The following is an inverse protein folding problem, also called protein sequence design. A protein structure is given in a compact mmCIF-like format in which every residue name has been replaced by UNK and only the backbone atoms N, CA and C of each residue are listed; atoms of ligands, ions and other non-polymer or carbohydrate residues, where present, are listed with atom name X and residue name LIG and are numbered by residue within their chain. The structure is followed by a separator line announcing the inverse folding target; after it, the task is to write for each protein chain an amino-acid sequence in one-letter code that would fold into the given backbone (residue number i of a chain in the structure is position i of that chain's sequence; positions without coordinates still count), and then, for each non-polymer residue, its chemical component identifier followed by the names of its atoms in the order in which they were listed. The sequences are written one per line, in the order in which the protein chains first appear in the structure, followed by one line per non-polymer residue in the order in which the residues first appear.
data_IF_899225718825
#
_entry.id   IF_899225718825
#
_cell.length_a   1.000
_cell.length_b   1.000
_cell.length_c   1.000
_cell.angle_alpha   90.00
_cell.angle_beta   90.00
_cell.angle_gamma   90.00
#
_symmetry.space_group_name_H-M   'P 1'
#
loop_
_entity.id
_entity.type
_entity.pdbx_description
1 polymer ?
#
# COMPACT_ATOMS: atom_id res chain seq x y z
N UNK A 1 -16.92 -20.97 -6.88
CA UNK A 1 -17.08 -20.99 -8.57
C UNK A 1 -17.05 -22.45 -8.89
N UNK A 2 -17.42 -22.34 -10.20
CA UNK A 2 -17.49 -23.85 -11.01
C UNK A 2 -16.14 -23.29 -11.66
N UNK A 3 -14.72 -24.46 -12.05
CA UNK A 3 -14.14 -24.84 -11.69
C UNK A 3 -13.74 -24.68 -13.73
N UNK A 4 -13.04 -23.98 -14.25
CA UNK A 4 -13.19 -24.08 -16.00
C UNK A 4 -11.66 -24.35 -15.78
N UNK A 5 -11.60 -25.24 -16.70
CA UNK A 5 -9.98 -25.90 -16.91
C UNK A 5 -9.21 -24.85 -17.68
N UNK A 6 -7.83 -24.83 -17.52
CA UNK A 6 -7.22 -23.71 -17.99
C UNK A 6 -7.38 -24.04 -19.93
N UNK A 7 -7.57 -25.53 -20.17
CA UNK A 7 -7.15 -25.66 -21.77
C UNK A 7 -8.68 -25.86 -22.42
N UNK A 8 -9.84 -25.26 -21.88
CA UNK A 8 -11.13 -25.42 -22.01
C UNK A 8 -11.39 -24.54 -23.62
N UNK A 9 -11.48 -24.96 -24.86
CA UNK A 9 -11.90 -24.39 -25.90
C UNK A 9 -12.88 -23.49 -25.89
N UNK A 10 -13.07 -22.29 -26.82
CA UNK A 10 -14.29 -21.50 -26.11
C UNK A 10 -15.28 -22.18 -26.93
N UNK A 11 -16.52 -21.93 -26.76
CA UNK A 11 -17.77 -22.20 -27.30
C UNK A 11 -18.91 -21.38 -27.37
N UNK A 12 -19.88 -21.46 -28.24
CA UNK A 12 -21.30 -20.81 -27.68
C UNK A 12 -22.30 -21.88 -26.74
N UNK A 13 -22.82 -20.49 -25.81
CA UNK A 13 -23.68 -21.06 -25.08
C UNK A 13 -25.16 -21.32 -26.19
N UNK A 14 -25.83 -22.72 -25.53
CA UNK A 14 -26.84 -22.90 -26.20
C UNK A 14 -28.44 -22.45 -26.00
N UNK A 15 -28.11 -21.71 -24.80
CA UNK A 15 -29.56 -20.43 -24.32
C UNK A 15 -29.72 -19.33 -25.11
N UNK A 16 -28.24 -18.51 -24.81
CA UNK A 16 -27.95 -17.26 -25.53
C UNK A 16 -27.22 -16.81 -26.35
N UNK A 17 -26.95 -18.21 -27.20
CA UNK A 17 -26.02 -18.27 -27.99
C UNK A 17 -24.40 -16.90 -27.98
N UNK A 18 -23.83 -17.05 -26.72
CA UNK A 18 -22.92 -16.00 -26.00
C UNK A 18 -21.68 -17.15 -26.66
N UNK A 19 -20.58 -16.15 -26.97
CA UNK A 19 -19.65 -16.95 -27.05
C UNK A 19 -18.43 -17.05 -26.12
N UNK A 20 -17.61 -18.15 -25.59
CA UNK A 20 -16.30 -17.71 -24.57
C UNK A 20 -16.64 -19.52 -23.77
N UNK A 21 -15.09 -19.03 -23.01
CA UNK A 21 -15.35 -20.22 -22.25
C UNK A 21 -15.72 -20.50 -21.20
N UNK A 22 -16.96 -21.16 -21.65
CA UNK A 22 -18.06 -22.08 -20.89
C UNK A 22 -17.50 -22.94 -19.49
N UNK A 23 -18.24 -22.84 -18.10
CA UNK A 23 -18.35 -24.35 -17.25
C UNK A 23 -18.98 -25.60 -17.91
N UNK A 24 -19.62 -25.36 -18.86
CA UNK A 24 -20.05 -26.45 -19.63
C UNK A 24 -21.46 -26.09 -20.87
N UNK A 25 -22.80 -26.56 -21.25
CA UNK A 25 -23.25 -26.27 -22.58
C UNK A 25 -24.18 -25.30 -22.11
N UNK A 26 -24.37 -24.21 -20.90
CA UNK A 26 -24.79 -22.83 -20.49
C UNK A 26 -23.41 -22.05 -19.95
N UNK A 27 -23.63 -20.71 -20.41
CA UNK A 27 -23.33 -19.55 -19.40
C UNK A 27 -23.65 -19.62 -18.21
N UNK A 28 -22.46 -19.31 -17.25
CA UNK A 28 -22.99 -19.38 -15.76
C UNK A 28 -24.34 -19.30 -15.40
N UNK A 29 -24.46 -17.35 -16.19
CA UNK A 29 -25.85 -16.67 -15.96
C UNK A 29 -27.24 -17.12 -16.46
N UNK A 30 -27.09 -18.13 -17.73
CA UNK A 30 -27.79 -18.62 -18.52
C UNK A 30 -28.18 -20.21 -17.57
N UNK A 31 -27.30 -20.89 -16.84
CA UNK A 31 -27.56 -21.70 -16.04
C UNK A 31 -28.55 -21.36 -15.17
N UNK A 32 -27.84 -20.52 -13.85
CA UNK A 32 -28.70 -19.69 -13.16
C UNK A 32 -30.17 -19.59 -13.63
N UNK A 33 -30.45 -18.58 -14.68
CA UNK A 33 -31.64 -18.22 -14.87
C UNK A 33 -32.68 -19.97 -15.39
N UNK A 34 -32.03 -20.59 -15.95
CA UNK A 34 -32.72 -21.96 -15.73
C UNK A 34 -32.92 -22.17 -14.40
N UNK A 35 -32.79 -22.77 -13.78
CA UNK A 35 -32.51 -23.03 -12.28
C UNK A 35 -33.89 -22.10 -11.62
N UNK A 36 -34.43 -20.62 -11.77
CA UNK A 36 -35.18 -20.38 -11.52
C UNK A 36 -36.34 -19.83 -12.09
N UNK A 37 -36.54 -20.63 -13.16
CA UNK A 37 -37.53 -20.31 -14.69
C UNK A 37 -37.88 -21.44 -15.44
N UNK A 38 -39.15 -21.96 -15.62
CA UNK A 38 -39.85 -22.53 -15.75
C UNK A 38 -39.80 -22.36 -17.76
N UNK A 39 -39.60 -23.89 -18.42
CA UNK A 39 -39.45 -23.75 -20.14
C UNK A 39 -40.45 -23.75 -20.44
N UNK A 40 -40.77 -22.42 -21.04
CA UNK A 40 -41.50 -22.22 -22.22
C UNK A 40 -40.98 -21.61 -23.69
N UNK A 41 -42.30 -21.82 -23.98
CA UNK A 41 -42.10 -20.82 -25.24
C UNK A 41 -41.71 -19.09 -24.99
N UNK A 42 -40.96 -18.72 -25.79
CA UNK A 42 -40.73 -17.59 -25.54
C UNK A 42 -41.48 -16.52 -26.58
N UNK A 43 -42.10 -15.49 -25.98
CA UNK A 43 -43.77 -14.80 -27.17
C UNK A 43 -42.68 -14.03 -27.82
N UNK A 44 -41.58 -13.67 -28.33
CA UNK A 44 -40.60 -12.66 -28.77
C UNK A 44 -39.49 -13.83 -29.84
N UNK A 45 -39.35 -14.86 -29.59
CA UNK A 45 -38.57 -15.45 -30.58
C UNK A 45 -38.96 -16.99 -30.30
N UNK A 46 -40.29 -17.16 -30.07
CA UNK A 46 -40.81 -18.52 -30.25
C UNK A 46 -40.02 -19.95 -29.59
N UNK A 47 -38.41 -19.51 -28.96
CA UNK A 47 -37.80 -20.98 -28.64
C UNK A 47 -38.11 -21.19 -27.24
N UNK A 48 -38.25 -22.58 -27.28
CA UNK A 48 -38.49 -23.13 -26.07
C UNK A 48 -37.26 -23.46 -25.08
N UNK A 49 -37.62 -22.41 -23.97
CA UNK A 49 -36.19 -21.99 -22.95
C UNK A 49 -37.06 -21.40 -21.51
N UNK A 50 -36.18 -21.45 -20.61
CA UNK A 50 -35.95 -20.84 -19.34
C UNK A 50 -36.84 -19.28 -19.61
N UNK A 51 -38.03 -18.68 -19.52
CA UNK A 51 -38.83 -17.63 -19.63
C UNK A 51 -39.03 -16.65 -18.06
N UNK A 52 -39.04 -15.45 -17.75
CA UNK A 52 -39.21 -14.65 -17.35
C UNK A 52 -40.04 -13.99 -18.02
N UNK A 53 -41.27 -13.80 -17.62
CA UNK A 53 -42.79 -13.10 -18.04
C UNK A 53 -42.30 -13.24 -19.44
N UNK A 54 -43.23 -14.73 -19.69
CA UNK A 54 -43.12 -14.73 -21.11
C UNK A 54 -42.03 -14.26 -21.92
N UNK A 55 -40.71 -14.28 -21.88
CA UNK A 55 -39.91 -13.27 -22.44
C UNK A 55 -38.24 -14.42 -21.94
N UNK A 56 -37.72 -15.20 -22.96
CA UNK A 56 -36.27 -15.41 -23.08
C UNK A 56 -35.74 -14.56 -22.49
N UNK A 57 -34.14 -14.54 -21.55
CA UNK A 57 -33.36 -14.27 -21.46
C UNK A 57 -32.52 -13.50 -22.15
N UNK A 58 -32.46 -14.17 -23.56
CA UNK A 58 -31.67 -13.44 -24.69
C UNK A 58 -32.49 -12.17 -25.11
N UNK A 59 -33.79 -11.82 -24.86
CA UNK A 59 -34.48 -10.99 -25.40
C UNK A 59 -34.65 -10.08 -24.44
N UNK A 60 -34.87 -10.21 -23.26
CA UNK A 60 -34.27 -9.38 -21.72
C UNK A 60 -33.17 -9.00 -22.15
N UNK A 61 -32.00 -9.28 -22.54
CA UNK A 61 -30.90 -8.50 -22.59
C UNK A 61 -31.20 -7.84 -23.82
N UNK A 62 -31.57 -7.94 -25.40
CA UNK A 62 -31.59 -7.36 -26.20
C UNK A 62 -32.27 -6.08 -25.82
N UNK A 63 -33.83 -6.21 -25.57
CA UNK A 63 -33.79 -5.58 -24.77
C UNK A 63 -33.42 -4.01 -23.91
N UNK A 64 -32.67 -4.63 -22.99
CA UNK A 64 -31.86 -3.88 -21.81
C UNK A 64 -30.46 -3.30 -22.91
N UNK A 65 -30.53 -3.66 -23.95
CA UNK A 65 -29.16 -2.34 -24.68
C UNK A 65 -29.70 -1.62 -25.58
N UNK A 66 -30.95 -2.16 -26.02
CA UNK A 66 -31.97 -0.73 -26.96
C UNK A 66 -32.43 -0.36 -26.16
N UNK A 67 -32.86 -0.16 -24.76
CA UNK A 67 -33.06 0.84 -23.90
C UNK A 67 -31.98 1.71 -22.95
N UNK A 68 -30.73 1.53 -23.40
CA UNK A 68 -29.80 2.10 -23.09
C UNK A 68 -29.96 3.70 -23.23
N UNK A 69 -30.12 4.26 -22.36
CA UNK A 69 -30.16 5.54 -22.14
C UNK A 69 -31.64 5.92 -21.58
N UNK A 70 -33.07 5.32 -21.56
CA UNK A 70 -33.74 5.53 -21.28
C UNK A 70 -34.54 4.82 -19.83
N UNK A 71 -35.15 6.22 -19.29
CA UNK A 71 -35.76 5.46 -18.08
C UNK A 71 -37.01 4.84 -18.01
N UNK A 72 -36.82 3.62 -17.99
CA UNK A 72 -37.26 2.41 -17.44
C UNK A 72 -38.91 2.10 -17.73
N UNK A 73 -39.42 1.46 -18.91
CA UNK A 73 -40.22 0.30 -19.21
C UNK A 73 -39.24 -0.42 -20.03
N UNK A 74 -38.88 -1.65 -19.61
CA UNK A 74 -38.22 -2.71 -20.94
C UNK A 74 -39.65 -3.70 -22.02
N UNK A 75 -40.46 -3.53 -21.34
CA UNK A 75 -41.51 -4.38 -21.90
C UNK A 75 -41.70 -3.62 -23.50
N UNK A 76 -42.02 -2.48 -24.04
CA UNK A 76 -42.43 -1.83 -25.54
C UNK A 76 -40.89 -2.82 -26.10
N UNK A 77 -40.13 -2.47 -25.33
CA UNK A 77 -38.15 -2.83 -26.19
C UNK A 77 -38.53 -4.68 -26.67
N UNK A 78 -39.69 -5.28 -25.42
CA UNK A 78 -39.61 -6.90 -25.77
C UNK A 78 -40.61 -7.43 -26.93
N UNK A 79 -41.21 -6.38 -27.04
CA UNK A 79 -42.73 -6.41 -28.41
C UNK A 79 -42.08 -6.13 -29.83
N UNK A 80 -40.61 -5.25 -29.88
CA UNK A 80 -40.45 -4.40 -31.12
C UNK A 80 -38.82 -4.81 -31.74
N UNK A 81 -38.67 -5.76 -30.99
CA UNK A 81 -36.97 -5.86 -31.81
C UNK A 81 -37.09 -7.02 -32.87
N UNK A 82 -35.85 -6.83 -34.13
CA UNK A 82 -36.06 -7.68 -35.16
C UNK A 82 -34.66 -8.40 -35.35
N UNK A 83 -34.23 -8.07 -34.34
CA UNK A 83 -32.58 -9.03 -34.66
C UNK A 83 -31.99 -8.98 -33.44
N UNK A 84 -31.30 -10.33 -33.08
CA UNK A 84 -30.52 -10.61 -31.84
C UNK A 84 -28.95 -10.83 -31.54
N UNK A 85 -28.64 -9.32 -31.17
CA UNK A 85 -26.83 -9.55 -31.21
C UNK A 85 -26.38 -10.07 -30.27
N UNK A 86 -25.35 -10.93 -30.94
CA UNK A 86 -24.60 -12.00 -30.30
C UNK A 86 -23.41 -11.47 -29.41
N UNK A 87 -23.37 -11.65 -28.50
CA UNK A 87 -23.10 -11.45 -27.02
C UNK A 87 -21.50 -12.27 -26.58
N UNK A 88 -20.49 -11.72 -26.32
CA UNK A 88 -19.04 -12.70 -25.57
C UNK A 88 -19.70 -13.36 -23.68
N UNK A 89 -19.58 -13.76 -23.67
CA UNK A 89 -19.91 -14.22 -22.12
C UNK A 89 -19.04 -13.62 -21.31
N UNK A 90 -19.79 -13.66 -20.23
CA UNK A 90 -19.23 -12.19 -18.74
C UNK A 90 -19.05 -11.07 -19.38
N UNK A 91 -19.92 -10.44 -20.46
CA UNK A 91 -19.30 -8.59 -21.13
C UNK A 91 -20.72 -8.06 -20.82
N UNK A 92 -22.37 -9.18 -20.80
CA UNK A 92 -23.47 -8.45 -20.13
C UNK A 92 -23.70 -7.73 -19.45
N UNK A 93 -22.16 -7.13 -18.39
CA UNK A 93 -22.79 -5.87 -17.87
C UNK A 93 -21.37 -5.37 -17.60
N UNK A 94 -20.72 -5.48 -18.35
CA UNK A 94 -19.89 -3.55 -18.16
C UNK A 94 -21.33 -2.80 -17.82
N UNK A 95 -21.82 -2.28 -16.83
CA UNK A 95 -22.33 -1.48 -16.45
C UNK A 95 -21.16 -0.06 -17.14
N UNK A 96 -21.49 0.39 -18.37
CA UNK A 96 -20.62 1.72 -18.08
C UNK A 96 -20.49 2.74 -17.03
N UNK A 97 -20.16 3.01 -16.48
CA UNK A 97 -19.45 4.24 -15.75
C UNK A 97 -20.02 5.15 -16.73
N UNK A 98 -21.21 5.36 -16.03
CA UNK A 98 -21.88 6.50 -16.95
C UNK A 98 -21.24 7.44 -18.12
N UNK A 99 -21.33 7.24 -19.20
CA UNK A 99 -20.81 8.33 -20.34
C UNK A 99 -21.73 9.35 -20.40
N UNK A 100 -23.05 9.25 -19.97
CA UNK A 100 -24.15 10.16 -20.05
C UNK A 100 -23.27 11.44 -19.25
N UNK A 101 -23.69 12.63 -19.60
CA UNK A 101 -23.61 13.90 -18.66
C UNK A 101 -24.42 13.80 -17.24
N UNK A 102 -23.18 13.93 -16.42
CA UNK A 102 -24.22 13.88 -15.02
C UNK A 102 -24.76 15.24 -14.42
N UNK A 103 -25.99 14.80 -14.67
CA UNK A 103 -27.38 15.13 -14.01
C UNK A 103 -27.20 15.35 -12.58
N UNK A 104 -26.34 16.89 -12.40
CA UNK A 104 -26.12 16.72 -10.82
C UNK A 104 -27.25 16.73 -9.98
N UNK A 105 -26.70 16.71 -8.53
CA UNK A 105 -27.77 16.18 -7.66
C UNK A 105 -29.17 17.32 -7.15
N UNK A 106 -29.84 17.74 -8.63
CA UNK A 106 -31.15 18.53 -8.47
C UNK A 106 -32.14 17.39 -9.24
N UNK A 107 -31.99 16.26 -9.25
CA UNK A 107 -33.00 15.95 -10.09
C UNK A 107 -33.65 14.16 -9.49
N UNK A 108 -33.27 14.05 -7.74
CA UNK A 108 -34.19 13.42 -6.73
C UNK A 108 -35.15 14.38 -6.04
N UNK A 109 -36.32 13.79 -5.99
CA UNK A 109 -37.41 14.60 -4.86
C UNK A 109 -36.67 14.92 -3.50
N UNK A 110 -36.91 15.51 -3.25
CA UNK A 110 -35.68 15.75 -1.92
C UNK A 110 -36.13 14.96 -0.77
N UNK A 111 -35.32 14.39 -0.10
CA UNK A 111 -35.67 13.42 1.16
C UNK A 111 -35.57 14.43 2.13
N UNK A 112 -36.71 14.67 2.71
CA UNK A 112 -36.70 15.55 3.92
C UNK A 112 -35.73 16.03 4.56
N UNK A 113 -35.14 16.96 4.85
CA UNK A 113 -34.13 17.18 5.22
C UNK A 113 -34.12 16.72 6.60
N UNK A 114 -33.14 15.96 7.32
CA UNK A 114 -33.14 15.77 8.68
C UNK A 114 -32.17 16.78 9.12
N UNK A 115 -32.73 17.32 10.26
CA UNK A 115 -32.38 17.96 11.11
C UNK A 115 -30.96 17.45 11.90
N UNK A 116 -29.54 18.48 11.17
CA UNK A 116 -28.15 17.85 11.57
C UNK A 116 -28.72 17.34 12.68
N UNK A 117 -27.84 16.54 13.39
CA UNK A 117 -27.99 15.97 14.82
C UNK A 117 -26.54 17.07 14.84
N UNK A 118 -26.97 18.15 16.21
CA UNK A 118 -26.14 19.28 17.03
C UNK A 118 -24.99 17.77 17.25
N UNK A 119 -23.82 18.70 16.69
CA UNK A 119 -22.29 18.32 17.53
C UNK A 119 -22.50 17.52 18.78
N UNK A 120 -22.14 16.31 19.01
CA UNK A 120 -22.17 15.96 20.91
C UNK A 120 -21.70 16.72 21.33
N UNK A 121 -21.69 17.62 21.85
CA UNK A 121 -21.16 18.99 22.94
C UNK A 121 -20.27 17.60 24.13
N UNK A 122 -19.18 17.33 23.41
CA UNK A 122 -17.80 16.97 24.77
C UNK A 122 -17.95 16.53 25.79
N UNK A 123 -18.56 16.65 26.78
CA UNK A 123 -19.09 16.78 28.24
C UNK A 123 -16.95 16.41 28.26
N UNK A 124 -16.30 16.57 28.81
CA UNK A 124 -15.13 15.95 29.96
C UNK A 124 -15.54 15.31 30.59
N UNK A 125 -15.30 14.12 30.08
CA UNK A 125 -15.17 13.11 31.15
C UNK A 125 -13.54 13.30 31.93
N UNK A 126 -14.26 13.73 33.31
CA UNK A 126 -13.27 13.93 34.13
C UNK A 126 -12.12 12.94 35.19
N UNK A 127 -12.23 11.69 33.96
CA UNK A 127 -11.56 10.29 34.08
C UNK A 127 -10.44 10.11 33.02
N UNK A 128 -9.16 10.43 32.85
CA UNK A 128 -8.18 10.32 31.71
C UNK A 128 -7.72 8.85 32.33
N UNK A 129 -7.89 8.25 31.03
CA UNK A 129 -7.69 6.85 31.47
C UNK A 129 -5.82 6.82 31.33
N UNK A 130 -5.17 7.05 32.62
CA UNK A 130 -3.56 7.01 32.67
C UNK A 130 -3.09 5.90 31.36
N UNK A 131 -2.32 5.93 30.66
CA UNK A 131 -1.84 5.61 30.01
C UNK A 131 -0.59 4.26 30.52
N UNK A 132 -0.28 3.37 30.63
CA UNK A 132 0.17 2.60 30.57
C UNK A 132 1.74 2.42 30.11
N UNK A 133 2.73 3.29 29.75
CA UNK A 133 3.80 3.00 28.60
C UNK A 133 4.29 1.85 28.56
N UNK A 134 3.46 0.75 28.46
CA UNK A 134 3.52 -0.33 27.77
C UNK A 134 3.64 -0.48 26.35
N UNK A 135 4.54 0.01 25.44
CA UNK A 135 4.86 -0.11 24.26
C UNK A 135 4.48 -1.92 24.01
N UNK A 136 3.07 -1.91 23.65
CA UNK A 136 2.39 -3.08 23.17
C UNK A 136 2.22 -3.32 21.57
N UNK A 137 3.12 -4.21 21.58
CA UNK A 137 2.92 -4.29 19.76
C UNK A 137 2.26 -4.43 19.22
N UNK A 138 1.21 -3.74 18.00
CA UNK A 138 0.14 -3.77 17.93
C UNK A 138 0.36 -5.07 16.45
N UNK A 139 -0.74 -6.40 16.71
CA UNK A 139 -0.93 -6.74 16.07
C UNK A 139 -2.01 -7.01 15.28
N UNK A 140 -1.83 -6.31 13.47
CA UNK A 140 -2.89 -6.07 12.34
C UNK A 140 -3.21 -6.99 12.31
N UNK A 141 -2.34 -8.43 12.02
CA UNK A 141 -3.12 -9.62 11.30
C UNK A 141 -4.16 -10.07 12.02
N UNK A 142 -4.49 -10.05 13.60
CA UNK A 142 -5.65 -10.41 14.09
C UNK A 142 -6.81 -9.47 13.59
N UNK A 143 -6.73 -8.25 12.80
CA UNK A 143 -7.63 -7.50 12.46
C UNK A 143 -8.84 -7.98 12.18
N UNK A 144 -10.45 -8.09 12.92
CA UNK A 144 -11.53 -8.11 12.67
C UNK A 144 -12.32 -6.98 11.70
N UNK A 145 -12.30 -7.03 10.72
CA UNK A 145 -13.36 -5.55 10.02
C UNK A 145 -14.13 -5.56 10.76
N UNK A 146 -15.09 -7.03 10.70
CA UNK A 146 -16.70 -6.57 11.09
C UNK A 146 -16.70 -6.14 12.43
N UNK A 147 -16.39 -6.33 13.46
CA UNK A 147 -15.85 -5.95 14.96
C UNK A 147 -15.26 -4.98 15.52
N UNK A 148 -13.88 -4.84 14.54
CA UNK A 148 -13.45 -3.60 14.74
C UNK A 148 -13.14 -2.58 14.07
N UNK A 149 -13.25 -2.24 12.43
CA UNK A 149 -13.57 -1.17 12.04
C UNK A 149 -14.67 0.10 12.74
N UNK A 150 -13.70 1.10 13.19
CA UNK A 150 -14.05 2.49 13.21
C UNK A 150 -14.28 3.05 12.12
N UNK A 151 -15.10 3.41 11.53
CA UNK A 151 -15.43 4.52 10.61
C UNK A 151 -15.22 6.03 10.92
N UNK A 152 -15.20 6.51 11.95
CA UNK A 152 -15.78 7.87 12.43
C UNK A 152 -14.37 8.37 13.37
N UNK A 153 -13.37 7.62 13.15
CA UNK A 153 -12.04 7.74 14.05
C UNK A 153 -11.44 9.19 13.13
N UNK A 154 -11.14 10.03 13.62
CA UNK A 154 -10.81 11.21 13.45
C UNK A 154 -9.54 10.85 12.13
N UNK A 155 -8.01 10.22 13.08
CA UNK A 155 -7.47 10.18 11.94
C UNK A 155 -7.77 9.18 10.76
N UNK A 156 -8.94 7.95 10.83
CA UNK A 156 -9.19 7.85 9.44
C UNK A 156 -9.57 8.35 8.61
N UNK A 157 -10.54 9.86 8.87
CA UNK A 157 -10.80 10.66 8.09
C UNK A 157 -10.03 11.66 7.57
N UNK A 158 -9.25 11.94 8.35
CA UNK A 158 -7.77 12.75 7.92
C UNK A 158 -6.53 12.17 6.58
N UNK A 159 -6.64 10.60 7.11
CA UNK A 159 -6.10 10.03 5.75
C UNK A 159 -6.92 10.14 4.85
N UNK A 160 -8.22 9.62 4.58
CA UNK A 160 -8.83 9.55 3.40
C UNK A 160 -8.93 11.17 2.77
N UNK A 161 -9.01 12.32 3.77
CA UNK A 161 -8.02 13.74 3.22
C UNK A 161 -7.21 13.52 2.10
N UNK A 162 -6.15 13.31 3.06
CA UNK A 162 -4.79 12.94 2.54
C UNK A 162 -4.84 12.12 1.17
N UNK A 163 -5.44 10.87 1.49
CA UNK A 163 -5.52 9.91 -0.15
C UNK A 163 -6.45 10.79 -1.26
N UNK A 164 -7.08 11.72 -1.04
CA UNK A 164 -7.87 12.17 -2.11
C UNK A 164 -6.69 13.49 -2.91
N UNK A 165 -6.34 13.55 -1.90
CA UNK A 165 -4.80 15.35 -2.62
C UNK A 165 -4.14 13.89 -3.38
N UNK A 166 -3.38 13.03 -2.66
CA UNK A 166 -2.31 12.22 -3.28
C UNK A 166 -2.79 11.71 -4.40
N UNK A 167 -4.19 11.07 -4.34
CA UNK A 167 -5.01 10.32 -5.77
C UNK A 167 -4.92 11.38 -6.99
N UNK A 168 -5.22 12.65 -6.54
CA UNK A 168 -5.01 13.90 -7.71
C UNK A 168 -3.99 14.04 -7.78
N UNK A 169 -2.97 14.20 -7.31
CA UNK A 169 -1.06 14.93 -7.66
C UNK A 169 -0.68 13.30 -8.43
N UNK A 170 -0.74 12.51 -8.05
CA UNK A 170 -0.37 11.35 -8.66
C UNK A 170 -1.15 10.19 -9.59
N UNK A 171 -2.64 10.74 -9.61
CA UNK A 171 -3.22 10.09 -10.72
C UNK A 171 -3.41 8.56 -10.39
N UNK A 172 -4.04 8.14 -9.20
CA UNK A 172 -4.45 7.21 -8.66
C UNK A 172 -5.98 6.40 -9.20
N UNK A 173 -5.65 5.53 -9.69
CA UNK A 173 -6.93 4.59 -10.20
C UNK A 173 -7.68 4.62 -9.07
N UNK A 174 -8.90 4.44 -9.34
CA UNK A 174 -10.13 3.80 -8.41
C UNK A 174 -9.91 2.70 -7.28
N UNK A 175 -9.44 1.85 -8.39
CA UNK A 175 -8.44 0.36 -7.51
C UNK A 175 -7.80 0.82 -6.64
N UNK A 176 -6.28 1.48 -6.81
CA UNK A 176 -5.84 2.10 -5.87
C UNK A 176 -6.22 2.60 -4.97
N UNK A 177 -7.25 3.67 -4.99
CA UNK A 177 -8.21 3.85 -3.56
C UNK A 177 -8.81 3.24 -2.50
N UNK A 178 -9.34 2.45 -3.35
CA UNK A 178 -10.08 1.15 -2.59
C UNK A 178 -9.18 0.34 -1.79
N UNK A 179 -7.76 0.09 -2.40
CA UNK A 179 -7.19 -0.68 -1.74
C UNK A 179 -6.07 -0.12 -0.73
N UNK A 180 -6.04 1.20 -0.54
CA UNK A 180 -5.36 1.98 0.32
C UNK A 180 -6.59 2.26 1.17
N UNK A 181 -7.81 2.70 0.81
CA UNK A 181 -8.75 3.08 1.88
C UNK A 181 -8.98 1.92 3.08
N UNK A 182 -8.66 0.41 2.01
CA UNK A 182 -9.08 -0.52 3.16
C UNK A 182 -8.08 -1.26 3.78
N UNK A 183 -6.21 -0.58 3.70
CA UNK A 183 -5.36 -0.59 4.43
C UNK A 183 -5.59 0.72 5.45
N UNK A 184 -5.53 1.84 5.31
CA UNK A 184 -6.41 2.62 5.87
C UNK A 184 -7.28 2.09 7.26
N UNK A 185 -8.37 1.59 6.69
CA UNK A 185 -9.15 0.83 8.38
C UNK A 185 -8.60 0.15 8.65
N UNK A 186 -8.34 -0.86 8.28
CA UNK A 186 -7.42 -2.11 8.93
C UNK A 186 -6.13 -1.14 9.98
N UNK A 187 -5.69 -0.02 9.93
CA UNK A 187 -4.30 0.32 10.73
C UNK A 187 -5.14 1.65 11.36
N UNK A 188 -6.44 2.12 11.27
CA UNK A 188 -6.59 3.10 11.84
C UNK A 188 -7.83 3.31 12.51
N UNK A 189 -8.65 2.12 12.53
CA UNK A 189 -10.20 1.72 12.92
C UNK A 189 -9.29 1.92 14.67
N UNK A 190 -8.56 1.21 14.87
CA UNK A 190 -8.01 1.09 16.53
C UNK A 190 -7.05 2.19 16.76
N UNK A 191 -6.73 3.05 16.02
CA UNK A 191 -5.68 4.42 16.14
C UNK A 191 -5.95 5.48 17.21
N UNK A 192 -5.31 5.57 18.28
CA UNK A 192 -5.23 6.48 19.07
C UNK A 192 -4.31 7.64 18.78
N UNK A 193 -4.97 8.90 19.35
CA UNK A 193 -4.24 10.04 18.58
C UNK A 193 -2.98 10.22 19.50
N UNK A 194 -1.76 10.59 18.63
CA UNK A 194 -0.48 10.26 19.38
C UNK A 194 0.07 9.16 19.21
N UNK A 195 -0.30 8.01 18.57
CA UNK A 195 0.49 6.68 18.93
C UNK A 195 1.55 6.68 17.71
N UNK A 196 2.31 5.90 17.20
CA UNK A 196 2.72 6.10 16.19
C UNK A 196 3.06 4.38 15.38
N UNK A 197 2.67 4.21 14.13
CA UNK A 197 2.82 2.77 13.50
C UNK A 197 4.11 2.45 12.91
N UNK A 198 4.60 1.18 13.87
CA UNK A 198 5.36 1.03 13.16
C UNK A 198 5.54 0.40 11.62
N UNK A 199 6.41 0.26 10.54
CA UNK A 199 6.70 -0.25 9.63
C UNK A 199 6.92 -2.01 9.70
N UNK A 200 7.60 -1.91 10.90
CA UNK A 200 7.76 -4.06 11.14
C UNK A 200 5.94 -4.81 11.18
N UNK A 201 5.48 -3.98 11.99
CA UNK A 201 3.68 -4.33 12.74
C UNK A 201 3.04 -4.20 11.59
N UNK A 202 3.06 -2.96 10.08
CA UNK A 202 2.29 -2.74 9.47
C UNK A 202 1.97 -3.80 8.14
N UNK A 203 3.36 -3.94 8.00
CA UNK A 203 4.55 -4.90 6.72
C UNK A 203 3.83 -6.30 6.41
N UNK A 204 3.59 -7.13 7.50
CA UNK A 204 3.35 -8.16 7.03
C UNK A 204 1.73 -8.37 6.89
N UNK A 205 1.08 -7.64 8.08
CA UNK A 205 -0.57 -7.37 7.70
C UNK A 205 -1.20 -6.99 6.69
N UNK A 206 -0.52 -5.74 5.88
CA UNK A 206 -0.70 -5.26 4.38
C UNK A 206 -0.58 -6.78 3.68
N UNK A 207 0.78 -7.25 3.72
CA UNK A 207 1.36 -8.03 2.46
C UNK A 207 -0.02 -9.23 2.65
N UNK A 208 -0.13 -9.78 3.83
CA UNK A 208 -0.76 -10.76 4.45
C UNK A 208 -2.32 -10.62 3.11
N UNK A 209 -2.61 -9.52 2.70
CA UNK A 209 -4.04 -9.20 2.33
C UNK A 209 -4.06 -8.43 1.27
N UNK A 210 -2.79 -8.85 0.46
CA UNK A 210 -2.32 -8.03 -1.15
C UNK A 210 -2.91 -6.79 -0.98
N UNK A 211 -2.71 -5.88 0.37
CA UNK A 211 -2.99 -4.24 -0.43
C UNK A 211 -1.68 -3.49 -0.33
N UNK A 212 -1.55 -2.15 -1.08
CA UNK A 212 -0.57 -1.51 -1.46
C UNK A 212 0.42 -0.97 0.02
N UNK A 213 1.58 -2.11 0.10
CA UNK A 213 2.43 -0.91 1.26
C UNK A 213 2.57 0.14 0.70
N UNK A 214 3.27 0.82 0.01
CA UNK A 214 3.80 1.81 -0.56
C UNK A 214 3.43 2.83 -0.39
N UNK A 215 2.18 2.83 -1.07
CA UNK A 215 0.97 3.62 -1.44
C UNK A 215 0.30 4.15 0.31
N UNK A 216 0.22 3.29 0.54
CA UNK A 216 0.05 3.51 2.79
C UNK A 216 0.67 3.92 3.03
N UNK A 217 1.99 3.43 2.89
CA UNK A 217 2.98 4.25 4.04
C UNK A 217 3.65 5.65 3.77
N UNK A 218 3.21 6.20 2.31
CA UNK A 218 3.12 7.28 1.64
C UNK A 218 1.75 8.12 2.43
N UNK A 219 0.88 7.58 2.57
CA UNK A 219 -0.29 8.63 3.39
C UNK A 219 0.22 8.68 4.67
N UNK A 220 0.39 7.57 5.53
CA UNK A 220 0.97 7.40 6.77
C UNK A 220 2.08 8.10 7.17
N UNK A 221 2.96 8.47 6.24
CA UNK A 221 4.51 9.72 6.14
C UNK A 221 3.57 10.91 6.06
N UNK A 222 1.91 11.63 5.40
CA UNK A 222 2.11 12.68 5.21
C UNK A 222 1.33 12.76 6.69
N UNK A 223 0.56 11.69 7.18
CA UNK A 223 -0.21 12.02 8.47
C UNK A 223 0.67 12.05 9.35
N UNK A 224 1.97 12.12 9.55
CA UNK A 224 2.99 11.92 10.60
C UNK A 224 2.88 10.79 11.78
N UNK A 225 2.53 9.87 11.22
CA UNK A 225 2.03 8.54 12.15
C UNK A 225 2.58 7.24 11.79
N UNK A 226 3.66 7.12 11.01
CA UNK A 226 4.20 6.53 10.82
C UNK A 226 5.67 6.46 11.43
N UNK A 227 6.16 5.34 12.12
CA UNK A 227 7.22 5.10 13.10
C UNK A 227 8.15 3.86 12.04
N UNK A 228 8.74 4.65 11.11
CA UNK A 228 9.96 3.50 10.19
C UNK A 228 11.23 3.26 10.95
N UNK A 229 10.74 2.01 11.42
CA UNK A 229 11.24 0.88 12.14
C UNK A 229 12.76 -0.23 11.66
N UNK A 230 12.79 0.40 10.07
CA UNK A 230 13.98 -0.32 9.63
C UNK A 230 15.21 0.40 9.58
N UNK A 231 15.68 -0.79 9.99
CA UNK A 231 17.24 -0.95 9.32
C UNK A 231 17.31 -0.73 8.33
N UNK A 232 17.94 0.87 8.22
CA UNK A 232 18.55 1.24 7.24
C UNK A 232 19.92 0.38 6.43
N UNK A 233 19.52 0.47 4.93
CA UNK A 233 20.66 -0.34 4.12
C UNK A 233 22.16 0.31 4.82
N UNK A 234 22.41 1.81 5.26
CA UNK A 234 23.47 2.42 5.65
C UNK A 234 23.71 1.83 6.98
N UNK A 235 22.94 1.67 7.93
CA UNK A 235 23.10 0.92 8.85
C UNK A 235 23.83 -0.71 9.15
N UNK A 236 23.03 -0.92 8.51
CA UNK A 236 23.41 -2.78 8.10
C UNK A 236 24.77 -2.74 7.38
N UNK A 237 25.14 -1.63 6.24
CA UNK A 237 26.66 -1.96 5.42
C UNK A 237 27.39 -1.31 6.69
N UNK A 238 27.56 -0.47 7.06
CA UNK A 238 28.13 0.39 8.39
C UNK A 238 28.51 -0.40 9.00
N UNK A 239 27.77 -1.44 10.08
CA UNK A 239 28.11 -2.62 10.81
C UNK A 239 28.77 -3.46 10.73
N UNK A 240 28.73 -3.59 8.98
CA UNK A 240 29.53 -4.64 8.30
C UNK A 240 30.57 -4.45 7.74
N UNK A 241 31.08 -3.23 7.36
CA UNK A 241 32.07 -2.57 7.30
C UNK A 241 33.08 -2.47 7.66
N UNK A 242 32.25 -2.54 9.49
CA UNK A 242 33.42 -1.68 10.32
C UNK A 242 33.73 -2.97 11.58
N UNK A 243 33.35 -3.63 11.47
CA UNK A 243 33.44 -5.40 12.02
C UNK A 243 34.39 -5.54 12.16
N UNK A 244 35.92 -5.46 11.74
CA UNK A 244 37.11 -6.03 11.84
C UNK A 244 37.61 -5.15 12.06
N UNK A 245 37.59 -4.01 12.66
CA UNK A 245 37.94 -2.72 12.65
C UNK A 245 38.36 -3.00 14.53
N UNK A 246 39.36 -2.54 14.94
CA UNK A 246 39.41 -2.50 16.57
C UNK A 246 38.47 -1.12 16.91
N UNK A 247 38.03 -1.05 18.61
CA UNK A 247 37.37 -0.42 19.42
C UNK A 247 37.56 1.04 19.01
N UNK A 248 38.72 1.32 19.03
CA UNK A 248 39.44 2.77 18.82
C UNK A 248 39.01 3.37 17.47
N UNK A 249 39.25 2.62 16.73
CA UNK A 249 39.32 3.23 14.79
C UNK A 249 37.92 2.94 14.97
N UNK A 250 37.02 2.29 15.08
CA UNK A 250 35.63 2.04 14.90
C UNK A 250 34.69 3.26 15.00
N UNK A 251 35.05 3.66 16.58
CA UNK A 251 34.51 4.73 16.93
C UNK A 251 34.69 5.88 16.07
N UNK A 252 35.78 6.20 15.81
CA UNK A 252 35.94 7.14 15.31
C UNK A 252 35.59 7.44 13.68
N UNK A 253 35.85 6.35 12.79
CA UNK A 253 36.02 6.03 11.57
C UNK A 253 33.79 6.20 11.57
N UNK A 254 33.10 5.74 12.85
CA UNK A 254 31.94 5.35 12.86
C UNK A 254 31.58 6.89 12.24
N UNK A 255 31.57 7.55 13.15
CA UNK A 255 31.58 8.85 13.35
C UNK A 255 31.38 10.07 12.09
N UNK A 256 32.45 9.55 11.39
CA UNK A 256 33.06 10.41 10.15
C UNK A 256 32.07 10.13 9.40
N UNK A 257 31.78 8.85 9.15
CA UNK A 257 30.80 7.99 7.83
C UNK A 257 29.26 8.67 8.06
N UNK A 258 28.87 8.30 9.37
CA UNK A 258 27.41 9.21 9.79
C UNK A 258 27.44 10.89 9.57
N UNK A 259 28.68 11.53 10.13
CA UNK A 259 28.70 12.69 9.51
C UNK A 259 28.63 13.11 7.73
N UNK A 260 29.45 12.16 6.76
CA UNK A 260 29.62 12.35 5.75
C UNK A 260 27.83 11.87 5.46
N UNK A 261 27.04 10.90 5.59
CA UNK A 261 25.97 10.34 5.44
C UNK A 261 24.97 11.31 5.42
N UNK A 262 24.80 12.02 6.88
CA UNK A 262 23.53 12.61 7.67
C UNK A 262 24.18 14.37 7.22
N UNK A 263 25.18 14.84 7.20
CA UNK A 263 26.05 16.25 6.96
C UNK A 263 26.36 16.47 8.57
N UNK A 264 26.96 17.30 8.42
CA UNK A 264 27.24 18.41 9.76
C UNK A 264 27.38 19.89 9.57
N UNK A 265 28.02 20.64 10.34
CA UNK A 265 28.01 21.96 10.48
C UNK A 265 28.46 22.66 9.47
N UNK A 266 29.53 21.87 8.95
CA UNK A 266 30.35 22.44 7.59
C UNK A 266 30.13 21.83 6.25
N UNK A 267 29.67 20.46 6.53
CA UNK A 267 29.41 19.38 5.09
C UNK A 267 27.85 19.47 4.82
N UNK A 268 27.78 19.30 3.59
CA UNK A 268 26.56 18.66 3.23
C UNK A 268 26.39 17.03 3.06
N UNK A 269 25.14 16.86 3.74
CA UNK A 269 24.81 15.09 3.27
C UNK A 269 25.25 14.61 2.04
N UNK A 270 26.04 13.44 2.06
CA UNK A 270 26.62 12.66 1.06
C UNK A 270 25.52 11.75 0.43
N UNK A 271 25.54 11.12 -0.68
CA UNK A 271 25.03 9.84 -1.04
C UNK A 271 25.44 8.67 -0.32
N UNK A 272 24.70 7.35 0.26
CA UNK A 272 25.54 6.24 0.84
C UNK A 272 26.40 5.52 -0.57
N UNK A 273 26.46 5.89 -1.49
CA UNK A 273 27.54 5.50 -2.71
C UNK A 273 28.67 5.77 -2.21
N UNK A 274 28.99 7.28 -1.52
CA UNK A 274 30.00 8.21 -1.70
C UNK A 274 30.59 7.87 -0.43
N UNK A 275 29.83 7.51 0.28
CA UNK A 275 29.99 6.56 2.19
C UNK A 275 31.02 5.68 1.73
N UNK A 276 30.13 4.81 0.69
CA UNK A 276 30.73 3.36 0.27
C UNK A 276 31.98 3.49 -0.25
N UNK A 277 32.60 4.18 -1.31
CA UNK A 277 33.60 4.78 -2.00
C UNK A 277 34.90 4.72 -0.91
N UNK A 278 34.39 5.79 -0.18
CA UNK A 278 35.59 6.53 1.21
C UNK A 278 36.33 5.96 2.18
N UNK A 279 34.92 4.76 2.34
CA UNK A 279 35.23 3.26 3.42
C UNK A 279 36.03 2.41 2.11
N UNK A 280 35.63 1.99 1.51
CA UNK A 280 36.34 1.56 0.42
C UNK A 280 38.02 1.63 0.15
N UNK A 281 37.94 3.06 -0.18
CA UNK A 281 39.28 3.53 -0.13
C UNK A 281 39.93 3.19 0.90
N UNK A 282 39.87 3.76 2.22
CA UNK A 282 40.54 4.20 3.61
C UNK A 282 40.60 2.71 3.97
N UNK A 283 39.72 1.47 3.75
CA UNK A 283 39.56 0.73 4.75
C UNK A 283 41.38 -0.28 5.04
N UNK A 284 41.85 -0.29 3.64
CA UNK A 284 43.28 -0.84 3.71
C UNK A 284 43.97 -0.39 4.65
N UNK A 285 44.29 1.04 4.06
CA UNK A 285 45.09 2.52 5.16
C UNK A 285 44.63 1.21 7.43
N UNK A 286 43.15 1.82 7.27
CA UNK A 286 42.73 1.50 8.63
C UNK A 286 43.31 0.19 9.16
N UNK A 287 43.43 -0.90 8.42
CA UNK A 287 43.55 -1.84 8.82
C UNK A 287 45.40 -1.96 9.14
N UNK A 288 45.89 -1.60 7.98
CA UNK A 288 47.27 -0.97 8.52
C UNK A 288 47.35 -0.55 9.27
N UNK A 289 47.07 0.64 9.76
CA UNK A 289 47.00 1.39 11.34
C UNK A 289 46.82 0.59 12.65
N UNK A 290 45.79 -0.32 12.63
CA UNK A 290 45.36 -1.17 13.29
C UNK A 290 46.82 -2.28 13.58
N UNK A 291 47.28 -2.66 12.85
CA UNK A 291 48.19 -3.55 12.99
C UNK A 291 49.49 -3.22 13.37
N UNK A 292 50.12 -1.89 13.07
CA UNK A 292 50.92 -1.37 13.57
C UNK A 292 50.79 -0.55 15.24
N UNK A 293 49.53 0.10 15.29
CA UNK A 293 48.86 -0.17 16.87
C UNK A 293 49.53 -1.33 17.86
N UNK A 294 48.85 -2.40 17.39
CA UNK A 294 48.58 -3.29 18.07
C UNK A 294 50.05 -3.58 18.20
N UNK A 295 51.28 -3.87 17.15
CA UNK A 295 52.50 -3.48 17.35
C UNK A 295 53.26 -2.48 17.96
N UNK A 296 53.46 -1.67 18.29
CA UNK A 296 53.38 -0.43 19.54
C UNK A 296 53.47 -1.11 20.64
N UNK A 297 51.46 -1.10 20.75
CA UNK A 297 51.57 -1.96 22.30
C UNK A 297 52.29 -3.10 23.07
N UNK A 298 52.77 -3.92 22.16
CA UNK A 298 53.69 -5.01 22.09
C UNK A 298 54.83 -4.90 22.16
N UNK A 299 55.11 -4.08 21.98
CA UNK A 299 56.63 -3.17 22.24
C UNK A 299 56.98 -2.89 23.76
N UNK A 300 57.85 -3.88 24.37
CA UNK A 300 57.68 -3.50 26.04
C UNK A 300 58.72 -1.91 26.04
N UNK A 301 58.02 -1.09 26.37
CA UNK A 301 58.73 0.29 26.31
C UNK A 301 60.13 0.15 27.10
N UNK A 302 60.95 0.20 25.64
CA UNK A 302 62.68 0.35 25.63
C UNK A 302 62.64 1.72 26.56
N UNK A 303 62.75 1.81 27.89
CA UNK A 303 63.56 2.94 29.30
C UNK A 303 64.40 3.80 27.99
N UNK A 304 64.34 4.33 27.64
CA UNK A 304 65.30 4.95 27.11
C UNK A 304 66.38 5.61 28.14
N UNK A 305 67.56 5.08 28.92
CA UNK A 305 68.24 5.44 29.54
C UNK A 305 69.60 6.42 28.90
N UNK A 306 69.48 8.02 29.54
CA UNK A 306 69.95 9.07 28.74
C UNK A 306 71.79 8.66 29.39
N UNK A 307 72.64 8.12 28.59
CA UNK A 307 74.20 8.20 28.98
C UNK A 307 74.38 9.49 28.18
N UNK A 308 74.79 10.28 29.47
CA UNK A 308 75.34 11.50 29.32
C UNK A 308 77.02 11.40 28.74
N UNK A 309 77.15 12.11 28.05
CA UNK A 309 78.58 12.55 27.51
C UNK A 309 78.54 14.25 26.98
N UNK A 310 79.27 14.67 27.87
CA UNK A 310 79.08 16.50 27.75
C UNK A 310 80.31 16.37 26.06
N UNK A 311 79.66 17.69 25.24
CA UNK A 311 80.44 18.15 24.21
C UNK A 311 81.52 19.20 25.18
N UNK A 312 82.72 19.87 24.79
CA UNK A 312 83.62 20.60 25.30
C UNK A 312 83.22 21.92 24.52
N UNK A 313 83.10 23.00 24.77
CA UNK A 313 82.65 24.02 24.72
C UNK A 313 84.13 24.74 24.32
N UNK A 314 84.59 25.56 23.27
CA UNK A 314 85.53 26.20 23.12
C UNK A 314 85.30 27.58 22.64
N UNK A 315 84.70 28.56 23.50
CA UNK A 315 84.85 30.02 22.88
C UNK A 315 86.08 30.61 22.83
N UNK A 316 86.21 31.60 21.20
CA UNK A 316 87.00 32.78 21.37
C UNK A 316 87.87 33.34 21.42
N UNK A 317 88.47 33.66 21.03
CA UNK A 317 90.18 34.62 21.17
C UNK A 317 90.09 35.67 19.96
N UNK A 318 89.22 36.64 19.62
CA UNK A 318 89.99 37.61 19.01
C UNK A 318 91.24 37.82 18.38
N UNK A 319 91.01 38.93 16.70
CA UNK A 319 91.58 39.82 16.81
C UNK A 319 91.54 40.39 15.37
#
# INVERSE_FOLDING_TARGET
MAYIAPDKAAASCVACFAWGVLPGRYCRACYTFGQLHQVSECTCCHRLVPVKKSYCRLCWLQASLEAKDQVTILEPFLRQFSYQQLFFTNMHRQRSKGRGPRIGRAGRRGLRAQPVPSEPVTVPHSWEQLRLPLQTRRDYLRFERRRQADLTNPALIDARRIVASLAERCGWTRGVIRIVDRALVLLLSTHTPGDKIRFSDLFPALRARGLSVGRTVEVLIELGVLDDDRISVFETWLKRGLGDLSPGIHTDVEHWLRTLHDGGPRARPRSQATCWSYLRLARPALLAWQSATIISVRSPATTYSPSSTPFPALNAITR
#
